data_IF_244436792863
#
_entry.id   IF_244436792863
#
_cell.length_a   1.000
_cell.length_b   1.000
_cell.length_c   1.000
_cell.angle_alpha   90.00
_cell.angle_beta   90.00
_cell.angle_gamma   90.00
#
_symmetry.space_group_name_H-M   'P 1'
#
loop_
_entity.id
_entity.type
_entity.pdbx_description
1 polymer ?
#
# COMPACT_ATOMS: atom_id res chain seq x y z
N UNK A 1 7.20 31.62 -2.76
CA UNK A 1 7.45 30.06 -3.17
C UNK A 1 8.46 29.42 -4.28
N UNK A 2 9.80 29.32 -3.97
CA UNK A 2 10.55 28.82 -4.87
C UNK A 2 10.27 27.34 -5.66
N UNK A 3 9.72 28.05 -6.92
CA UNK A 3 9.49 26.72 -7.99
C UNK A 3 10.45 25.45 -8.42
N UNK A 4 10.63 24.10 -8.24
CA UNK A 4 11.57 23.37 -8.16
C UNK A 4 11.70 23.01 -9.72
N UNK A 5 13.02 23.22 -10.49
CA UNK A 5 13.55 23.16 -11.40
C UNK A 5 14.07 21.33 -11.30
N UNK A 6 12.94 20.80 -12.66
CA UNK A 6 13.37 19.18 -12.97
C UNK A 6 14.91 18.95 -12.57
N UNK A 7 15.13 17.66 -11.94
CA UNK A 7 16.66 17.63 -11.63
C UNK A 7 17.34 17.47 -10.11
N UNK A 8 16.90 18.41 -9.32
CA UNK A 8 17.70 18.69 -7.86
C UNK A 8 16.80 17.71 -6.69
N UNK A 9 17.81 17.05 -6.32
CA UNK A 9 17.34 16.43 -4.91
C UNK A 9 17.43 17.27 -3.44
N UNK A 10 16.19 17.46 -3.19
CA UNK A 10 16.03 18.43 -1.84
C UNK A 10 16.65 17.67 -0.70
N UNK A 11 17.62 18.07 -0.08
CA UNK A 11 18.08 17.73 1.01
C UNK A 11 17.72 18.95 2.19
N UNK A 12 16.87 18.35 3.28
CA UNK A 12 16.42 19.59 4.20
C UNK A 12 16.89 19.09 5.31
N UNK A 13 17.77 20.33 6.04
CA UNK A 13 18.51 19.77 7.55
C UNK A 13 17.31 20.49 8.49
N UNK A 14 16.58 19.38 9.30
CA UNK A 14 15.87 19.73 10.12
C UNK A 14 17.02 19.83 11.40
N UNK A 15 16.95 21.11 12.54
CA UNK A 15 17.72 21.12 13.51
C UNK A 15 16.56 21.21 14.37
N UNK A 16 16.56 20.44 15.25
CA UNK A 16 16.13 20.31 16.61
C UNK A 16 16.69 20.52 17.64
N UNK A 17 16.55 21.97 18.47
CA UNK A 17 17.27 22.80 19.57
C UNK A 17 16.38 22.23 20.59
N UNK A 18 16.75 21.52 21.28
CA UNK A 18 16.16 21.03 22.59
C UNK A 18 16.52 22.72 23.82
N UNK A 19 15.73 22.99 24.36
CA UNK A 19 16.07 23.57 25.64
C UNK A 19 17.36 23.70 26.48
N UNK A 20 17.98 22.30 26.89
CA UNK A 20 19.06 22.02 27.08
C UNK A 20 20.03 21.97 26.63
N UNK A 21 20.57 23.14 25.19
CA UNK A 21 21.29 23.25 24.07
C UNK A 21 21.38 22.28 23.37
N UNK A 22 21.46 20.97 23.66
CA UNK A 22 21.17 19.52 22.32
C UNK A 22 20.79 20.19 21.30
N UNK A 23 21.45 20.21 19.82
CA UNK A 23 21.39 20.10 18.83
C UNK A 23 21.07 18.76 17.89
N UNK A 24 19.76 17.94 17.56
CA UNK A 24 20.26 16.90 16.56
C UNK A 24 19.72 17.32 15.20
N UNK A 25 20.66 17.27 14.29
CA UNK A 25 20.28 17.37 13.15
C UNK A 25 19.54 15.93 12.27
N UNK A 26 18.22 16.36 11.82
CA UNK A 26 17.53 15.19 10.69
C UNK A 26 17.27 15.59 9.42
N UNK A 27 18.09 15.14 8.21
CA UNK A 27 18.39 15.14 6.77
C UNK A 27 17.20 14.66 6.58
N UNK A 28 16.16 15.05 5.83
CA UNK A 28 14.83 14.06 5.28
C UNK A 28 15.82 15.01 3.43
N UNK A 29 15.53 13.58 3.05
CA UNK A 29 15.89 14.00 1.56
C UNK A 29 14.50 13.52 0.35
N UNK A 30 14.31 14.69 -0.36
CA UNK A 30 13.17 14.24 -1.20
C UNK A 30 13.51 13.65 -2.56
N UNK A 31 13.17 12.48 -2.36
CA UNK A 31 13.35 11.45 -4.09
C UNK A 31 12.95 12.12 -4.96
N UNK A 32 13.50 12.35 -5.92
CA UNK A 32 12.78 12.77 -7.22
C UNK A 32 12.35 11.72 -8.80
N UNK A 33 12.61 10.56 -8.57
CA UNK A 33 12.26 9.93 -9.40
C UNK A 33 10.76 9.13 -9.05
N UNK A 34 10.15 8.57 -9.70
CA UNK A 34 8.85 8.19 -9.56
C UNK A 34 9.50 6.66 -8.91
N UNK A 35 9.07 6.40 -7.13
CA UNK A 35 9.18 5.92 -6.49
C UNK A 35 8.64 4.44 -6.85
N UNK A 36 9.14 3.63 -7.15
CA UNK A 36 8.28 2.05 -7.59
C UNK A 36 7.77 1.27 -6.25
N UNK A 37 6.68 0.40 -6.44
CA UNK A 37 6.70 -0.35 -4.94
C UNK A 37 7.63 -1.41 -5.31
N UNK A 38 8.56 -1.52 -3.84
CA UNK A 38 9.83 -2.74 -3.56
C UNK A 38 8.95 -3.53 -3.22
N UNK A 39 8.13 -3.46 -1.90
CA UNK A 39 7.62 -5.04 -1.44
C UNK A 39 6.08 -4.80 -1.64
N UNK A 40 5.25 -5.33 -1.34
CA UNK A 40 3.93 -5.62 -0.53
C UNK A 40 3.94 -6.59 0.21
N UNK A 41 3.45 -6.19 1.56
CA UNK A 41 3.68 -6.91 3.07
C UNK A 41 2.40 -7.04 3.34
N UNK A 42 1.98 -7.28 5.00
CA UNK A 42 1.01 -7.11 5.62
C UNK A 42 -0.40 -7.61 5.30
N UNK A 43 -0.20 -8.79 4.19
CA UNK A 43 -1.46 -9.62 3.66
C UNK A 43 -1.44 -10.98 4.05
N UNK A 44 -1.90 -11.20 4.42
CA UNK A 44 -2.38 -12.72 5.09
C UNK A 44 -2.56 -14.00 3.61
N UNK A 45 -1.80 -15.04 3.42
CA UNK A 45 -1.89 -15.88 2.15
C UNK A 45 -3.52 -16.08 1.72
N UNK A 46 -4.12 -16.68 3.37
CA UNK A 46 -5.09 -17.11 2.84
C UNK A 46 -6.19 -16.63 4.03
N UNK A 47 -7.35 -15.84 3.74
CA UNK A 47 -8.38 -15.17 4.15
C UNK A 47 -9.91 -16.21 4.91
N UNK A 48 -10.66 -16.16 5.54
CA UNK A 48 -12.16 -16.38 5.45
C UNK A 48 -13.07 -15.22 5.77
N UNK A 49 -14.23 -15.49 4.87
CA UNK A 49 -15.33 -14.26 4.74
C UNK A 49 -16.29 -15.07 5.01
N UNK A 50 -17.22 -14.45 6.09
CA UNK A 50 -18.93 -14.92 5.76
C UNK A 50 -19.68 -14.55 4.56
N UNK A 51 -20.37 -15.18 4.31
CA UNK A 51 -21.47 -14.74 2.93
C UNK A 51 -22.32 -13.40 3.44
N UNK A 52 -22.01 -12.42 2.76
CA UNK A 52 -22.06 -10.76 3.00
C UNK A 52 -21.76 -10.39 3.88
N UNK A 53 -20.70 -10.65 4.74
CA UNK A 53 -19.59 -9.90 5.35
C UNK A 53 -18.57 -9.73 4.52
N UNK A 54 -17.94 -8.07 4.83
CA UNK A 54 -16.70 -7.58 4.76
C UNK A 54 -15.66 -7.42 5.29
N UNK A 55 -14.56 -7.66 4.33
CA UNK A 55 -13.35 -7.51 5.32
C UNK A 55 -12.76 -6.72 5.02
N UNK A 56 -11.62 -5.93 5.09
CA UNK A 56 -10.96 -4.84 3.95
C UNK A 56 -9.34 -5.25 4.17
N UNK A 57 -8.85 -5.74 3.28
CA UNK A 57 -6.72 -5.61 3.14
C UNK A 57 -6.55 -4.45 3.06
N UNK A 58 -5.18 -4.56 4.01
CA UNK A 58 -4.41 -3.45 4.92
C UNK A 58 -3.45 -3.87 3.91
N UNK A 59 -3.04 -3.98 2.81
CA UNK A 59 -1.61 -4.27 2.40
C UNK A 59 -0.49 -3.01 3.35
N UNK A 60 0.60 -3.33 3.65
CA UNK A 60 1.63 -2.32 3.92
C UNK A 60 2.93 -2.53 2.39
N UNK A 61 2.76 -1.29 1.70
CA UNK A 61 3.39 -0.97 1.12
C UNK A 61 4.86 -0.55 0.88
N UNK A 62 6.11 -0.74 0.75
CA UNK A 62 8.06 -0.28 0.91
C UNK A 62 7.95 0.34 -0.32
N UNK A 63 8.26 1.57 -0.34
CA UNK A 63 8.55 2.39 0.51
C UNK A 63 7.56 2.98 0.64
N UNK A 64 7.17 4.18 1.79
CA UNK A 64 5.72 4.54 1.67
C UNK A 64 5.88 5.95 1.12
N UNK A 65 6.63 6.06 0.51
CA UNK A 65 7.03 7.34 -0.69
C UNK A 65 6.86 6.76 -1.67
N UNK A 66 6.00 5.80 -2.17
CA UNK A 66 5.42 5.04 -3.65
C UNK A 66 4.22 5.89 -4.19
N UNK A 67 3.82 6.14 -5.52
CA UNK A 67 3.28 7.25 -6.05
C UNK A 67 2.35 6.27 -7.03
N UNK A 68 2.42 4.98 -7.06
CA UNK A 68 1.94 4.16 -7.70
C UNK A 68 0.45 3.72 -7.27
N UNK A 69 -0.65 3.29 -8.30
CA UNK A 69 -1.90 3.43 -7.78
C UNK A 69 -2.08 2.02 -7.65
N UNK A 70 -2.49 1.42 -5.86
CA UNK A 70 -3.01 0.05 -5.82
C UNK A 70 -4.04 0.05 -6.25
N UNK A 71 -3.92 -1.59 -6.78
CA UNK A 71 -5.09 -1.80 -7.85
C UNK A 71 -5.83 -3.01 -7.40
N UNK A 72 -6.78 -3.85 -6.85
CA UNK A 72 -7.52 -4.96 -6.72
C UNK A 72 -8.12 -5.70 -7.71
N UNK A 73 -7.86 -6.66 -7.83
CA UNK A 73 -8.95 -7.84 -9.02
C UNK A 73 -8.90 -9.24 -8.16
N UNK A 74 -10.03 -9.38 -8.65
CA UNK A 74 -10.89 -10.86 -8.29
C UNK A 74 -10.89 -11.76 -8.74
N UNK A 75 -10.38 -12.90 -8.78
CA UNK A 75 -10.26 -14.47 -10.36
C UNK A 75 -11.94 -14.18 -10.30
N UNK A 76 -12.78 -14.61 -9.07
CA UNK A 76 -14.07 -14.95 -9.25
C UNK A 76 -14.84 -13.93 -8.74
N UNK A 77 -15.75 -12.24 -9.39
CA UNK A 77 -16.59 -11.93 -9.33
C UNK A 77 -17.81 -12.08 -8.27
N UNK A 78 -18.13 -13.59 -8.88
CA UNK A 78 -19.44 -14.22 -8.33
C UNK A 78 -19.37 -14.91 -6.52
N UNK A 79 -18.17 -14.89 -6.89
CA UNK A 79 -18.00 -15.48 -5.23
C UNK A 79 -16.97 -14.52 -4.57
N UNK A 80 -16.26 -13.06 -4.83
CA UNK A 80 -16.01 -12.24 -3.62
C UNK A 80 -15.78 -11.04 -5.19
N UNK A 81 -15.68 -10.05 -4.15
CA UNK A 81 -15.53 -8.84 -5.06
C UNK A 81 -14.27 -8.42 -4.10
N UNK A 82 -13.78 -7.37 -4.62
CA UNK A 82 -12.85 -6.13 -4.11
C UNK A 82 -13.25 -4.34 -3.91
N UNK A 83 -13.76 -3.73 -3.76
CA UNK A 83 -13.51 -2.51 -4.66
C UNK A 83 -11.93 -1.98 -4.32
N UNK A 84 -12.00 -0.46 -5.18
CA UNK A 84 -11.17 0.04 -4.82
C UNK A 84 -10.20 0.71 -3.48
N UNK A 85 -10.63 0.24 -2.56
CA UNK A 85 -10.35 0.73 -1.27
C UNK A 85 -10.05 -0.83 -0.83
N UNK A 86 -10.08 -1.84 -1.41
CA UNK A 86 -9.16 -3.12 -0.75
C UNK A 86 -10.59 -3.80 -0.05
N UNK A 87 -11.86 -3.11 0.38
CA UNK A 87 -12.45 -3.76 0.98
C UNK A 87 -12.92 -5.50 0.19
N UNK A 88 -12.96 -6.43 0.48
CA UNK A 88 -13.50 -7.73 0.37
C UNK A 88 -15.13 -7.70 0.52
N UNK A 89 -15.92 -8.34 -0.51
CA UNK A 89 -17.58 -8.62 -0.28
C UNK A 89 -17.58 -10.30 -0.43
N UNK A 90 -17.99 -11.30 0.35
CA UNK A 90 -18.14 -12.41 0.01
C UNK A 90 -19.59 -12.65 -0.35
N UNK A 91 -19.94 -13.37 -1.95
CA UNK A 91 -21.58 -13.58 -2.13
C UNK A 91 -21.22 -15.11 -2.34
N UNK A 92 -20.83 -15.49 -2.83
CA UNK A 92 -21.29 -17.03 -2.89
C UNK A 92 -20.16 -17.85 -1.64
N UNK A 93 -20.44 -19.05 -1.69
CA UNK A 93 -19.63 -19.75 -1.18
C UNK A 93 -18.83 -20.16 -1.75
N UNK A 94 -17.50 -20.52 -1.66
CA UNK A 94 -16.40 -21.14 -2.50
C UNK A 94 -15.03 -20.30 -2.50
N UNK A 95 -14.00 -20.34 -3.21
CA UNK A 95 -12.99 -20.12 -3.25
C UNK A 95 -12.67 -19.02 -4.12
N UNK A 96 -12.25 -17.88 -4.09
CA UNK A 96 -11.37 -17.08 -5.20
C UNK A 96 -10.57 -16.40 -4.53
N UNK A 97 -9.22 -15.65 -5.53
CA UNK A 97 -7.86 -15.42 -5.70
C UNK A 97 -8.39 -13.82 -5.52
N UNK A 98 -7.76 -13.15 -4.22
CA UNK A 98 -7.63 -11.29 -4.78
C UNK A 98 -6.18 -11.26 -5.31
N UNK A 99 -6.34 -10.66 -6.16
CA UNK A 99 -4.99 -10.12 -6.89
C UNK A 99 -4.57 -8.31 -5.79
N UNK A 100 -3.86 -7.83 -5.39
CA UNK A 100 -3.06 -7.11 -4.99
C UNK A 100 -1.67 -6.21 -5.80
N UNK A 101 -2.50 -5.01 -6.23
CA UNK A 101 -1.07 -5.05 -7.65
C UNK A 101 -0.66 -3.31 -6.84
N UNK A 102 0.30 -3.26 -7.04
CA UNK A 102 1.24 -1.71 -6.99
C UNK A 102 2.10 -2.04 -7.80
N UNK A 103 2.04 -0.85 -8.89
CA UNK A 103 3.14 -0.82 -10.55
C UNK A 103 3.43 -2.80 -10.79
N UNK A 104 4.82 -2.77 -10.98
CA UNK A 104 4.96 -4.68 -11.24
C UNK A 104 4.65 -5.42 -10.05
N UNK A 105 4.98 -5.26 -9.28
CA UNK A 105 4.67 -5.97 -7.96
C UNK A 105 3.33 -6.10 -7.65
N UNK A 106 3.06 -7.76 -7.74
CA UNK A 106 1.72 -8.24 -7.35
C UNK A 106 1.96 -9.53 -6.29
N UNK A 107 0.36 -9.32 -5.44
CA UNK A 107 0.22 -10.61 -4.17
C UNK A 107 -1.54 -10.85 -4.30
N UNK A 108 -0.92 -12.31 -4.28
CA UNK A 108 -2.19 -12.60 -4.12
C UNK A 108 -2.44 -13.40 -3.04
N UNK A 109 -3.76 -13.31 -2.53
CA UNK A 109 -4.70 -13.51 -1.21
C UNK A 109 -5.85 -14.82 -1.70
N UNK A 110 -5.54 -16.23 -0.75
CA UNK A 110 -7.15 -16.81 -1.30
C UNK A 110 -8.08 -16.19 -0.51
N UNK A 111 -9.11 -16.30 -0.57
CA UNK A 111 -10.52 -16.08 -0.01
C UNK A 111 -11.27 -17.14 0.04
N UNK A 112 -11.32 -17.54 1.24
CA UNK A 112 -12.51 -19.07 1.35
C UNK A 112 -14.29 -18.14 2.19
N UNK A 113 -14.78 -18.08 1.04
CA UNK A 113 -16.43 -17.98 1.16
C UNK A 113 -17.06 -19.09 2.06
N UNK A 114 -17.94 -18.66 3.70
CA UNK A 114 -18.04 -19.68 3.97
C UNK A 114 -19.48 -19.39 3.85
#
# INVERSE_FOLDING_TARGET
MKRLRAGIQIIIKVTITLASGKKQVISVTVQKTTVRTTKITGLKSRVTVARNKKLTLKPVISPITFQEKVTYSSSNKKIVTVNSKGVITGKKKGTAYITVKSGKIRKKVKVVVK
#
